data_IF_381494301710
#
_entry.id   IF_381494301710
#
_cell.length_a   1.000
_cell.length_b   1.000
_cell.length_c   1.000
_cell.angle_alpha   90.00
_cell.angle_beta   90.00
_cell.angle_gamma   90.00
#
_symmetry.space_group_name_H-M   'P 1'
#
loop_
_entity.id
_entity.type
_entity.pdbx_description
1 polymer ?
#
# COMPACT_ATOMS: atom_id res chain seq x y z
N UNK A 1 -13.79 -13.82 22.44
CA UNK A 1 -14.80 -12.88 21.57
C UNK A 1 -13.48 -12.99 19.87
N UNK A 2 -13.66 -13.34 18.74
CA UNK A 2 -12.61 -13.17 17.89
C UNK A 2 -12.74 -11.92 17.52
N UNK A 3 -11.57 -10.67 17.56
CA UNK A 3 -11.74 -9.59 17.40
C UNK A 3 -11.44 -9.22 16.13
N UNK A 4 -12.31 -7.90 15.76
CA UNK A 4 -12.43 -7.75 14.19
C UNK A 4 -10.94 -6.83 13.67
N UNK A 5 -10.36 -7.72 12.69
CA UNK A 5 -9.46 -6.91 12.19
C UNK A 5 -9.66 -6.22 11.68
N UNK A 6 -9.01 -4.56 11.22
CA UNK A 6 -9.03 -3.96 9.85
C UNK A 6 -7.88 -3.88 8.78
N UNK A 7 -8.32 -3.60 7.83
CA UNK A 7 -7.32 -3.58 6.61
C UNK A 7 -7.56 -2.49 5.95
N UNK A 8 -6.53 -1.73 5.67
CA UNK A 8 -6.18 -0.56 5.24
C UNK A 8 -5.97 -0.99 3.31
N UNK A 9 -6.59 -0.22 2.18
CA UNK A 9 -5.79 -0.48 0.84
C UNK A 9 -5.95 0.86 0.00
N UNK A 10 -4.50 1.15 -1.01
CA UNK A 10 -4.47 2.27 -1.37
C UNK A 10 -5.06 1.87 -2.20
N UNK A 11 -5.87 3.21 -2.58
CA UNK A 11 -6.19 3.72 -4.02
C UNK A 11 -5.64 4.74 -4.69
N UNK A 12 -5.42 4.67 -5.93
CA UNK A 12 -4.52 5.46 -6.71
C UNK A 12 -5.22 6.41 -7.54
N UNK A 13 -4.37 7.46 -7.32
CA UNK A 13 -5.01 8.39 -8.77
C UNK A 13 -4.62 7.85 -10.21
N UNK A 14 -4.70 8.98 -10.79
CA UNK A 14 -4.44 8.27 -12.63
C UNK A 14 -3.16 8.68 -12.89
N UNK A 15 -2.24 9.10 -11.88
CA UNK A 15 -0.71 9.44 -12.26
C UNK A 15 -0.35 8.09 -11.44
N UNK A 16 -0.54 6.90 -10.36
CA UNK A 16 -0.59 6.10 -10.01
C UNK A 16 -0.08 6.48 -8.11
N UNK A 17 -0.12 7.42 -7.86
CA UNK A 17 0.05 8.13 -6.34
C UNK A 17 -0.95 6.97 -5.62
N UNK A 18 -0.68 7.08 -4.22
CA UNK A 18 -1.92 7.28 -3.54
C UNK A 18 -2.51 8.55 -3.00
N UNK A 19 -3.86 7.83 -3.42
CA UNK A 19 -4.66 9.42 -3.21
C UNK A 19 -6.06 9.37 -1.86
N UNK A 20 -6.19 7.79 -1.69
CA UNK A 20 -6.89 7.47 -0.35
C UNK A 20 -6.56 5.93 -0.07
N UNK A 21 -7.00 5.82 1.24
CA UNK A 21 -7.16 4.40 1.78
C UNK A 21 -8.56 3.82 1.59
N UNK A 22 -8.62 3.03 0.88
CA UNK A 22 -10.30 2.29 1.37
C UNK A 22 -9.68 1.28 2.59
N UNK A 23 -10.58 1.28 3.72
CA UNK A 23 -10.53 1.05 4.99
C UNK A 23 -11.66 0.03 4.78
N UNK A 24 -11.45 -1.35 5.07
CA UNK A 24 -12.35 -2.73 5.59
C UNK A 24 -11.99 -3.25 6.60
N UNK A 25 -13.09 -4.24 6.90
CA UNK A 25 -12.95 -5.02 8.27
C UNK A 25 -12.95 -6.52 8.05
N UNK A 26 -12.91 -7.22 9.24
CA UNK A 26 -12.45 -9.37 8.54
C UNK A 26 -13.78 -9.72 9.33
N UNK A 27 -14.70 -8.59 9.51
CA UNK A 27 -16.33 -8.83 10.65
C UNK A 27 -17.07 -9.79 9.73
N UNK A 28 -17.20 -10.82 10.63
CA UNK A 28 -18.55 -12.04 10.66
C UNK A 28 -19.93 -11.57 10.88
N UNK A 29 -19.70 -9.97 11.37
CA UNK A 29 -21.29 -10.25 12.11
C UNK A 29 -20.95 -8.56 12.07
N UNK A 30 -22.36 -7.78 11.94
CA UNK A 30 -22.66 -6.53 11.89
C UNK A 30 -21.26 -5.48 12.51
N UNK A 31 -20.48 -4.62 12.17
CA UNK A 31 -19.72 -4.02 12.30
C UNK A 31 -20.17 -2.94 13.26
N UNK A 32 -19.34 -2.36 14.46
CA UNK A 32 -20.15 -1.63 15.49
C UNK A 32 -18.85 -0.27 15.26
N UNK A 33 -19.87 0.96 14.64
CA UNK A 33 -19.04 2.02 14.58
C UNK A 33 -17.97 2.46 15.54
N UNK A 34 -18.24 2.32 16.92
CA UNK A 34 -18.08 2.27 18.45
C UNK A 34 -15.91 1.83 17.89
N UNK A 35 -16.20 0.01 17.45
CA UNK A 35 -15.41 -1.01 17.12
C UNK A 35 -14.66 0.18 15.91
N UNK A 36 -14.83 0.58 14.99
CA UNK A 36 -14.01 1.49 13.88
C UNK A 36 -13.23 2.35 15.24
N UNK A 37 -14.22 3.84 15.41
CA UNK A 37 -13.57 4.55 16.08
C UNK A 37 -12.23 4.75 16.81
N UNK A 38 -12.49 3.37 17.46
CA UNK A 38 -11.60 2.88 18.23
C UNK A 38 -10.01 2.44 17.54
N UNK A 39 -10.28 1.45 16.57
CA UNK A 39 -9.56 1.73 15.77
C UNK A 39 -8.49 2.63 14.84
N UNK A 40 -9.20 3.15 14.92
CA UNK A 40 -8.54 4.87 14.10
C UNK A 40 -7.98 5.40 15.05
N UNK A 41 -8.60 5.17 16.36
CA UNK A 41 -7.75 6.29 17.13
C UNK A 41 -6.21 4.91 17.33
N UNK A 42 -6.48 3.82 17.88
CA UNK A 42 -5.55 3.16 18.74
C UNK A 42 -4.51 2.94 17.43
N UNK A 43 -4.93 2.88 16.03
CA UNK A 43 -3.62 3.12 15.17
C UNK A 43 -3.04 3.90 14.81
N UNK A 44 -3.40 5.10 15.25
CA UNK A 44 -2.74 6.94 14.99
C UNK A 44 -3.43 7.25 13.86
N UNK A 45 -4.40 6.86 13.36
CA UNK A 45 -4.96 6.96 11.85
C UNK A 45 -5.10 7.93 11.37
N UNK A 46 -4.91 9.07 12.11
CA UNK A 46 -5.43 10.48 12.11
C UNK A 46 -4.71 11.41 11.49
N UNK A 47 -3.28 11.75 11.54
CA UNK A 47 -2.43 12.28 10.37
C UNK A 47 -2.07 11.50 8.86
N UNK A 48 -2.10 9.81 9.06
CA UNK A 48 -2.22 9.40 7.89
C UNK A 48 -3.72 9.97 7.02
N UNK A 49 -4.41 9.86 7.31
CA UNK A 49 -5.98 10.41 7.00
C UNK A 49 -6.20 11.83 6.23
N UNK A 50 -5.38 12.63 6.69
CA UNK A 50 -4.68 14.08 6.62
C UNK A 50 -4.52 14.03 5.11
N UNK A 51 -3.92 13.42 4.87
CA UNK A 51 -2.81 12.86 3.45
C UNK A 51 -3.53 11.79 2.21
N UNK A 52 -4.28 11.06 3.00
CA UNK A 52 -5.12 10.01 2.52
C UNK A 52 -5.94 10.13 3.06
N UNK A 53 -7.40 10.45 2.58
CA UNK A 53 -8.45 10.28 3.21
C UNK A 53 -8.82 8.62 3.42
N UNK A 54 -9.82 8.44 4.44
CA UNK A 54 -10.17 6.88 4.42
C UNK A 54 -11.67 6.86 3.30
N UNK A 55 -12.09 5.68 2.55
CA UNK A 55 -13.06 5.42 2.31
C UNK A 55 -13.38 4.09 2.73
N UNK A 56 -14.31 4.43 3.55
CA UNK A 56 -15.52 3.58 4.47
C UNK A 56 -16.81 3.28 4.18
N UNK A 57 -16.97 2.22 3.66
CA UNK A 57 -18.76 1.52 3.52
C UNK A 57 -19.06 1.42 4.99
N UNK A 58 -20.59 2.40 4.81
CA UNK A 58 -20.76 3.17 5.81
C UNK A 58 -22.38 2.39 6.08
N UNK A 59 -22.96 1.93 6.96
CA UNK A 59 -24.43 1.73 7.53
C UNK A 59 -25.03 2.96 7.68
N UNK A 60 -26.17 3.11 6.74
CA UNK A 60 -26.94 4.69 6.79
C UNK A 60 -27.50 4.88 7.95
N UNK A 61 -27.29 3.73 8.87
CA UNK A 61 -27.81 4.25 10.19
C UNK A 61 -26.73 4.50 11.43
N UNK A 62 -25.48 4.39 10.82
CA UNK A 62 -24.43 5.14 11.72
C UNK A 62 -24.12 6.57 11.29
N UNK A 63 -25.24 7.33 10.22
CA UNK A 63 -24.76 8.82 9.79
C UNK A 63 -26.12 9.35 11.08
N UNK A 64 -26.68 8.58 11.54
CA UNK A 64 -27.82 9.47 12.59
C UNK A 64 -26.81 9.14 14.02
N UNK A 65 -25.84 8.49 14.44
CA UNK A 65 -24.84 8.54 15.67
C UNK A 65 -23.88 9.69 15.21
N UNK A 66 -24.39 10.67 16.21
CA UNK A 66 -22.80 12.20 16.16
C UNK A 66 -21.99 11.55 16.19
N UNK A 67 -21.84 10.62 17.58
CA UNK A 67 -21.00 10.39 17.93
C UNK A 67 -19.38 9.87 17.49
N UNK A 68 -19.69 8.75 16.29
CA UNK A 68 -18.95 8.58 15.12
C UNK A 68 -18.13 9.32 14.48
N UNK A 69 -19.33 9.51 13.87
CA UNK A 69 -18.99 10.85 12.36
C UNK A 69 -17.87 11.72 13.18
N UNK A 70 -18.26 12.34 14.28
CA UNK A 70 -17.39 13.72 14.98
C UNK A 70 -15.85 12.66 15.19
N UNK A 71 -16.02 11.50 15.22
CA UNK A 71 -14.34 11.44 15.49
C UNK A 71 -13.57 11.66 14.24
N UNK A 72 -14.10 12.18 12.94
CA UNK A 72 -13.03 12.69 12.18
C UNK A 72 -13.05 13.85 12.40
N UNK A 73 -12.03 14.47 11.92
CA UNK A 73 -12.13 15.59 11.20
C UNK A 73 -12.32 15.83 9.05
N UNK A 74 -13.24 17.09 9.34
CA UNK A 74 -13.78 17.18 7.75
C UNK A 74 -13.17 16.42 6.62
N UNK A 75 -11.53 16.24 6.18
CA UNK A 75 -11.28 15.96 5.38
C UNK A 75 -10.54 14.43 5.09
N UNK A 76 -10.78 13.67 6.56
CA UNK A 76 -9.98 12.60 6.91
C UNK A 76 -10.91 10.96 6.69
N UNK A 77 -12.14 11.42 5.96
CA UNK A 77 -13.19 10.18 5.81
C UNK A 77 -14.03 10.41 4.96
N UNK A 78 -14.29 9.65 3.95
CA UNK A 78 -15.35 9.91 3.00
C UNK A 78 -16.40 8.44 2.99
N UNK A 79 -17.50 8.49 3.31
CA UNK A 79 -18.50 7.62 3.89
C UNK A 79 -19.35 7.07 2.48
N UNK A 80 -19.31 6.07 2.30
CA UNK A 80 -19.65 5.42 0.95
C UNK A 80 -21.35 4.99 1.61
N UNK A 81 -22.20 5.21 0.56
CA UNK A 81 -23.49 4.91 0.97
C UNK A 81 -24.08 3.81 0.13
N UNK A 82 -25.23 2.70 0.53
CA UNK A 82 -25.69 2.09 -0.52
C UNK A 82 -26.80 3.09 -1.20
N UNK A 83 -27.03 2.53 -2.33
CA UNK A 83 -28.01 2.66 -3.20
C UNK A 83 -29.62 3.21 -2.72
N UNK A 84 -29.55 1.74 -2.05
CA UNK A 84 -31.43 1.98 -1.40
C UNK A 84 -31.39 2.79 -0.56
N UNK A 85 -30.11 4.02 -0.25
CA UNK A 85 -30.68 5.12 0.91
C UNK A 85 -31.52 6.20 0.40
N UNK A 86 -31.70 6.20 -1.02
CA UNK A 86 -32.32 7.01 -1.78
C UNK A 86 -33.17 7.34 -1.76
N UNK A 87 -34.12 5.87 -0.94
CA UNK A 87 -36.05 5.72 -0.86
C UNK A 87 -36.12 6.19 0.93
N UNK A 88 -34.79 6.58 1.57
CA UNK A 88 -34.83 7.32 2.72
C UNK A 88 -35.00 8.61 2.82
N UNK A 89 -35.70 9.74 3.03
CA UNK A 89 -35.85 11.17 3.18
C UNK A 89 -35.00 11.46 4.23
N UNK A 90 -35.26 10.87 5.41
CA UNK A 90 -34.60 11.29 6.92
C UNK A 90 -33.10 10.99 6.73
N UNK A 91 -32.29 9.76 5.95
CA UNK A 91 -31.09 9.76 5.83
C UNK A 91 -30.69 10.61 5.07
N UNK A 92 -31.42 10.23 3.47
CA UNK A 92 -30.76 11.66 3.08
C UNK A 92 -30.88 13.46 3.19
N UNK A 93 -31.69 13.51 3.95
CA UNK A 93 -31.81 15.26 4.73
C UNK A 93 -30.31 15.27 5.91
N UNK A 94 -29.88 14.02 6.75
CA UNK A 94 -28.73 14.08 7.40
C UNK A 94 -27.52 13.77 6.14
N UNK A 95 -27.50 13.18 5.34
CA UNK A 95 -26.23 13.64 4.27
C UNK A 95 -26.50 14.72 3.91
N UNK A 96 -27.32 15.52 3.29
CA UNK A 96 -27.49 17.03 3.06
C UNK A 96 -26.51 18.09 4.16
N UNK A 97 -27.57 17.85 5.50
CA UNK A 97 -26.60 18.33 6.81
C UNK A 97 -25.09 18.27 6.66
N UNK A 98 -24.92 16.82 6.50
CA UNK A 98 -23.09 16.71 7.22
C UNK A 98 -22.17 16.96 5.43
N UNK A 99 -22.82 17.06 4.74
CA UNK A 99 -22.14 17.64 3.84
C UNK A 99 -22.00 19.44 3.95
N UNK A 100 -23.07 20.20 4.45
CA UNK A 100 -22.88 21.12 4.80
C UNK A 100 -22.08 21.71 5.77
N UNK A 101 -21.47 20.59 6.47
CA UNK A 101 -20.49 20.58 7.91
C UNK A 101 -19.66 20.12 7.26
N UNK A 102 -19.10 19.92 5.72
CA UNK A 102 -17.60 19.67 5.37
C UNK A 102 -17.45 18.34 5.40
N UNK A 103 -18.58 17.50 5.85
CA UNK A 103 -18.15 16.07 5.39
C UNK A 103 -18.30 15.59 3.97
N UNK A 104 -17.95 14.15 3.67
CA UNK A 104 -17.54 13.64 2.44
C UNK A 104 -18.04 12.70 2.33
N UNK A 105 -18.64 12.45 1.38
CA UNK A 105 -19.88 11.66 1.20
C UNK A 105 -20.38 10.85 -0.08
N UNK A 106 -19.84 9.84 -0.45
CA UNK A 106 -19.63 8.84 -1.65
C UNK A 106 -21.22 8.18 -1.82
N UNK A 107 -21.96 7.95 -2.84
CA UNK A 107 -22.97 7.60 -2.93
C UNK A 107 -22.40 5.59 -3.49
N UNK A 108 -22.43 4.49 -3.37
CA UNK A 108 -22.25 3.35 -3.93
C UNK A 108 -23.64 2.96 -5.35
N UNK A 109 -22.83 2.97 -6.76
CA UNK A 109 -23.87 3.17 -7.72
C UNK A 109 -23.34 1.74 -8.12
N UNK A 110 -24.87 0.75 -7.95
CA UNK A 110 -24.47 -0.78 -8.55
C UNK A 110 -25.27 -1.10 -9.95
N UNK A 111 -25.72 0.00 -10.14
CA UNK A 111 -26.27 -0.27 -12.00
C UNK A 111 -26.49 1.24 -12.71
N UNK A 112 -26.12 2.08 -13.47
CA UNK A 112 -26.37 2.72 -14.70
C UNK A 112 -27.54 3.87 -14.19
N UNK A 113 -28.62 2.80 -13.44
CA UNK A 113 -30.36 3.80 -13.84
C UNK A 113 -29.97 4.90 -12.57
N UNK A 114 -29.02 4.33 -11.34
CA UNK A 114 -29.03 4.94 -10.13
C UNK A 114 -28.47 6.55 -10.62
N UNK A 115 -27.65 6.33 -11.64
CA UNK A 115 -27.01 7.94 -11.86
C UNK A 115 -28.04 9.24 -12.14
N UNK A 116 -29.55 8.23 -13.14
CA UNK A 116 -30.77 9.53 -13.03
C UNK A 116 -31.55 9.56 -11.78
N UNK A 117 -31.39 9.03 -10.67
CA UNK A 117 -31.89 9.04 -9.44
C UNK A 117 -30.91 10.14 -8.58
N UNK A 118 -29.34 11.06 -8.92
CA UNK A 118 -28.75 11.45 -8.05
C UNK A 118 -29.07 12.66 -7.33
N UNK A 119 -29.23 12.75 -6.33
CA UNK A 119 -30.15 13.78 -5.70
C UNK A 119 -28.51 15.26 -5.94
N UNK A 120 -29.35 16.21 -6.26
CA UNK A 120 -27.90 17.38 -6.02
C UNK A 120 -27.86 17.85 -5.12
N UNK A 121 -26.17 17.88 -4.94
CA UNK A 121 -25.83 18.55 -3.95
C UNK A 121 -26.04 17.92 -2.92
N UNK A 122 -26.19 16.72 -2.62
CA UNK A 122 -25.70 15.62 -1.63
C UNK A 122 -24.72 15.16 -1.10
N UNK A 123 -24.14 14.37 -2.16
CA UNK A 123 -22.90 13.61 -2.61
C UNK A 123 -21.67 14.92 -2.95
N UNK A 124 -20.36 14.06 -3.02
CA UNK A 124 -19.21 14.92 -3.50
C UNK A 124 -18.51 13.48 -4.73
N UNK A 125 -18.51 12.75 -4.15
CA UNK A 125 -18.16 11.35 -4.53
C UNK A 125 -19.51 9.99 -4.98
N UNK A 126 -19.32 9.63 -5.99
CA UNK A 126 -20.16 8.15 -6.51
C UNK A 126 -18.66 7.10 -6.28
N UNK A 127 -19.18 5.77 -5.85
CA UNK A 127 -18.52 4.32 -5.95
C UNK A 127 -18.70 3.84 -6.83
N UNK A 128 -17.79 2.93 -7.20
CA UNK A 128 -18.43 2.12 -8.50
C UNK A 128 -17.29 0.66 -7.99
N UNK A 129 -17.90 -0.27 -8.81
CA UNK A 129 -17.74 -1.59 -9.02
C UNK A 129 -16.29 -1.18 -10.52
N UNK A 130 -15.05 -1.35 -10.73
CA UNK A 130 -14.52 -0.90 -11.92
C UNK A 130 -15.13 -2.42 -13.11
N UNK A 131 -15.71 -3.02 -13.17
CA UNK A 131 -15.97 -4.43 -13.95
C UNK A 131 -18.18 -3.02 -14.28
N UNK A 132 -18.65 -3.16 -13.58
CA UNK A 132 -19.67 -2.81 -13.56
C UNK A 132 -19.21 -1.03 -14.38
N UNK A 133 -18.70 -0.48 -14.14
CA UNK A 133 -18.44 0.71 -14.47
C UNK A 133 -18.09 0.74 -16.60
N UNK A 134 -17.32 -0.30 -16.36
CA UNK A 134 -16.65 -0.61 -17.59
C UNK A 134 -17.74 -1.33 -18.88
N UNK A 135 -18.52 -2.17 -18.33
CA UNK A 135 -19.52 -2.65 -19.03
C UNK A 135 -21.08 -2.09 -18.55
N UNK A 136 -21.11 -1.43 -17.70
CA UNK A 136 -22.98 -1.56 -17.72
C UNK A 136 -22.86 0.44 -17.61
N UNK A 137 -22.20 1.23 -17.64
CA UNK A 137 -21.99 2.74 -17.72
C UNK A 137 -21.81 2.82 -19.12
N UNK A 138 -22.81 3.93 -19.94
CA UNK A 138 -21.93 4.71 -21.32
C UNK A 138 -21.68 5.96 -20.65
N UNK A 139 -20.92 6.21 -22.03
CA UNK A 139 -20.15 7.76 -21.81
C UNK A 139 -20.87 8.82 -21.15
N UNK A 140 -22.45 8.80 -21.50
CA UNK A 140 -23.27 9.24 -21.18
C UNK A 140 -23.28 9.16 -19.89
N UNK A 141 -23.74 8.25 -19.14
CA UNK A 141 -23.67 8.21 -17.85
C UNK A 141 -22.62 8.71 -16.50
N UNK A 142 -21.33 8.51 -17.35
CA UNK A 142 -20.12 8.84 -17.06
C UNK A 142 -20.08 10.49 -16.77
N UNK A 143 -20.55 10.80 -17.98
CA UNK A 143 -20.44 12.46 -18.30
C UNK A 143 -21.61 13.30 -17.30
N UNK A 144 -22.70 12.80 -17.27
CA UNK A 144 -23.59 13.09 -15.97
C UNK A 144 -23.03 12.74 -14.61
N UNK A 145 -22.40 12.19 -14.06
CA UNK A 145 -21.52 11.94 -12.89
C UNK A 145 -20.44 12.87 -12.94
N UNK A 146 -19.79 13.58 -14.22
CA UNK A 146 -18.80 15.01 -14.32
C UNK A 146 -19.54 16.19 -14.05
N UNK A 147 -20.86 16.29 -14.85
CA UNK A 147 -21.86 17.56 -14.61
C UNK A 147 -22.52 17.57 -13.10
N UNK A 148 -22.38 17.32 -12.88
CA UNK A 148 -23.14 16.83 -11.17
C UNK A 148 -21.38 17.08 -10.37
N UNK A 149 -20.63 17.14 -10.82
CA UNK A 149 -19.44 17.58 -9.79
C UNK A 149 -18.89 16.56 -9.21
N UNK A 150 -19.22 15.18 -9.08
CA UNK A 150 -18.82 14.32 -8.34
C UNK A 150 -17.91 13.50 -8.79
N UNK A 151 -17.20 13.20 -8.03
CA UNK A 151 -15.66 12.64 -8.19
C UNK A 151 -15.78 11.00 -7.87
N UNK A 152 -15.23 10.47 -8.75
CA UNK A 152 -15.45 9.01 -8.99
C UNK A 152 -14.28 8.04 -8.24
N UNK A 153 -14.80 7.09 -7.84
CA UNK A 153 -13.93 5.97 -6.94
C UNK A 153 -14.34 4.49 -7.50
N UNK A 154 -13.48 3.88 -8.22
CA UNK A 154 -13.87 2.80 -8.37
C UNK A 154 -12.95 1.23 -7.67
N UNK A 155 -13.23 0.37 -7.64
CA UNK A 155 -12.71 -0.49 -6.41
C UNK A 155 -12.79 -1.94 -7.30
N UNK A 156 -11.89 -3.11 -7.14
CA UNK A 156 -12.02 -4.35 -7.85
C UNK A 156 -11.45 -3.90 -9.21
N UNK A 157 -10.32 -3.16 -9.35
CA UNK A 157 -9.15 -3.39 -10.67
C UNK A 157 -8.51 -4.17 -10.49
N UNK A 158 -8.97 -5.19 -11.46
CA UNK A 158 -8.00 -6.75 -11.39
C UNK A 158 -7.14 -6.28 -12.35
N UNK A 159 -6.94 -5.80 -13.33
CA UNK A 159 -5.44 -5.34 -14.67
C UNK A 159 -5.34 -3.87 -14.75
N UNK A 160 -3.82 -3.93 -15.20
CA UNK A 160 -3.53 -2.92 -15.74
C UNK A 160 -4.26 -2.16 -16.71
N UNK A 161 -4.95 -2.56 -17.39
CA UNK A 161 -5.94 -2.27 -18.74
C UNK A 161 -7.35 -1.74 -17.93
N UNK A 162 -7.71 -2.43 -17.08
CA UNK A 162 -8.77 -1.70 -16.38
C UNK A 162 -8.73 -0.36 -15.80
N UNK A 163 -7.12 -0.36 -15.64
CA UNK A 163 -6.74 0.60 -14.53
C UNK A 163 -6.48 1.91 -15.69
N UNK A 164 -5.77 1.87 -16.66
CA UNK A 164 -6.20 2.70 -17.73
C UNK A 164 -7.32 3.36 -18.28
N UNK A 165 -8.21 2.29 -18.61
CA UNK A 165 -8.91 2.88 -19.17
C UNK A 165 -10.15 3.67 -18.02
N UNK A 166 -10.16 3.08 -16.67
CA UNK A 166 -10.39 4.12 -15.77
C UNK A 166 -9.62 5.71 -15.74
N UNK A 167 -8.21 5.63 -15.58
CA UNK A 167 -7.84 6.70 -16.03
C UNK A 167 -8.13 7.57 -17.21
N UNK A 168 -8.40 7.12 -18.56
CA UNK A 168 -8.97 8.00 -18.99
C UNK A 168 -10.14 7.98 -19.04
N UNK A 169 -11.22 7.84 -18.40
CA UNK A 169 -12.13 8.47 -17.65
C UNK A 169 -12.74 8.69 -16.74
N UNK A 170 -11.17 9.88 -16.40
CA UNK A 170 -11.08 10.46 -15.44
C UNK A 170 -11.84 10.41 -13.82
N UNK A 171 -11.57 8.91 -13.24
CA UNK A 171 -11.71 8.64 -11.83
C UNK A 171 -10.54 8.90 -11.32
N UNK A 172 -10.99 9.01 -10.04
CA UNK A 172 -10.15 10.50 -9.22
C UNK A 172 -9.06 8.73 -8.21
N UNK A 173 -9.67 8.09 -7.78
CA UNK A 173 -9.17 7.29 -7.03
C UNK A 173 -9.35 6.01 -7.77
N UNK A 174 -8.96 4.98 -7.77
CA UNK A 174 -8.66 3.41 -8.22
C UNK A 174 -7.86 2.50 -7.54
N UNK A 175 -8.84 0.95 -7.38
CA UNK A 175 -8.17 0.44 -6.01
C UNK A 175 -6.77 -0.39 -6.95
N UNK A 176 -5.78 -0.34 -6.19
CA UNK A 176 -4.48 -0.83 -6.23
C UNK A 176 -4.31 -2.41 -6.63
N UNK A 177 -5.40 -3.32 -6.49
CA UNK A 177 -5.37 -4.35 -6.92
C UNK A 177 -4.21 -5.36 -7.45
N UNK A 178 -4.55 -4.40 -8.98
CA UNK A 178 -3.60 -5.07 -10.22
C UNK A 178 -2.23 -5.31 -10.04
N UNK A 179 -1.40 -4.16 -9.11
CA UNK A 179 -0.52 -3.75 -9.32
C UNK A 179 0.41 -5.23 -8.50
N UNK A 180 -0.07 -6.01 -8.06
CA UNK A 180 0.77 -7.95 -7.76
C UNK A 180 0.38 -8.66 -9.33
N UNK A 181 -0.35 -8.52 -10.27
CA UNK A 181 -0.50 -9.38 -11.31
C UNK A 181 0.37 -8.89 -12.40
N UNK A 182 0.78 -10.28 -12.26
CA UNK A 182 1.65 -10.58 -13.28
C UNK A 182 1.04 -10.73 -14.79
N UNK A 183 1.51 -10.32 -15.93
CA UNK A 183 0.86 -9.76 -16.91
C UNK A 183 2.32 -11.86 -17.47
N UNK A 184 1.13 -12.66 -18.22
CA UNK A 184 2.02 -13.79 -18.65
C UNK A 184 2.40 -13.81 -19.72
N UNK A 185 1.85 -12.92 -20.73
CA UNK A 185 2.10 -12.52 -21.78
C UNK A 185 3.06 -11.44 -22.48
N UNK A 186 4.17 -10.64 -21.40
CA UNK A 186 4.73 -9.85 -21.34
C UNK A 186 6.07 -10.63 -21.04
N UNK A 187 6.86 -10.26 -22.42
CA UNK A 187 8.05 -10.92 -22.90
C UNK A 187 8.97 -9.92 -21.77
N UNK A 188 9.68 -10.32 -20.77
CA UNK A 188 10.85 -10.29 -20.22
C UNK A 188 12.01 -10.19 -21.05
N UNK A 189 12.36 -8.62 -21.41
CA UNK A 189 13.81 -8.67 -21.51
C UNK A 189 14.76 -8.68 -20.17
N UNK A 190 15.60 -9.30 -20.10
CA UNK A 190 16.49 -9.33 -19.13
C UNK A 190 16.74 -7.59 -18.48
N UNK A 191 16.41 -6.90 -17.21
CA UNK A 191 17.00 -5.64 -16.57
C UNK A 191 17.75 -5.94 -15.99
N UNK A 192 19.52 -5.78 -17.14
CA UNK A 192 20.67 -6.02 -16.58
C UNK A 192 21.00 -4.76 -15.28
N UNK A 193 20.52 -3.89 -15.44
CA UNK A 193 20.83 -2.63 -14.30
C UNK A 193 20.35 -3.42 -13.01
N UNK A 194 19.11 -3.98 -13.06
CA UNK A 194 18.06 -5.15 -12.07
C UNK A 194 18.79 -6.17 -11.77
N UNK A 195 19.82 -6.91 -12.21
CA UNK A 195 21.12 -7.98 -12.00
C UNK A 195 21.97 -6.90 -11.23
N UNK A 196 22.88 -6.38 -11.71
CA UNK A 196 23.66 -5.32 -10.65
C UNK A 196 23.11 -5.15 -9.73
N UNK A 197 21.98 -4.93 -9.33
CA UNK A 197 21.23 -4.81 -7.64
C UNK A 197 21.36 -5.83 -6.88
N UNK A 198 20.45 -6.84 -7.74
CA UNK A 198 20.65 -8.54 -7.22
C UNK A 198 22.11 -8.39 -6.74
N UNK A 199 23.49 -8.38 -7.79
CA UNK A 199 23.79 -8.92 -7.34
C UNK A 199 25.02 -8.02 -6.09
N UNK A 200 24.84 -6.71 -5.63
CA UNK A 200 25.08 -6.02 -4.97
C UNK A 200 24.26 -6.54 -3.79
N UNK A 201 23.03 -7.25 -3.62
CA UNK A 201 22.53 -7.36 -2.32
C UNK A 201 22.67 -8.78 -1.89
N UNK A 202 23.49 -9.50 -2.65
CA UNK A 202 24.01 -10.60 -2.67
C UNK A 202 25.04 -10.45 -1.70
N UNK A 203 26.30 -9.70 -2.37
CA UNK A 203 27.51 -8.95 -1.73
C UNK A 203 27.14 -8.63 -0.01
N UNK A 204 26.43 -7.73 -0.40
CA UNK A 204 25.76 -7.32 1.45
C UNK A 204 25.34 -8.09 2.19
N UNK A 205 24.65 -9.11 1.80
CA UNK A 205 23.96 -10.20 2.64
C UNK A 205 24.96 -11.27 3.38
N UNK A 206 26.23 -11.54 2.52
CA UNK A 206 27.11 -12.69 2.41
C UNK A 206 28.06 -11.48 3.24
N UNK A 207 28.09 -10.82 3.77
CA UNK A 207 28.93 -9.87 4.42
C UNK A 207 30.43 -9.71 3.45
N UNK A 208 30.35 -9.93 2.07
CA UNK A 208 31.51 -9.72 1.12
C UNK A 208 32.17 -8.38 1.44
N UNK A 209 33.59 -8.44 0.94
CA UNK A 209 34.35 -7.50 0.90
C UNK A 209 33.68 -6.20 0.61
N UNK A 210 34.31 -4.81 1.26
CA UNK A 210 34.03 -3.68 0.57
C UNK A 210 34.75 -3.61 -1.22
N UNK A 211 36.05 -4.07 -0.81
CA UNK A 211 36.38 -4.07 -2.10
C UNK A 211 35.20 -4.79 -3.63
N UNK A 212 34.16 -5.46 -3.52
CA UNK A 212 33.60 -6.55 -4.12
C UNK A 212 32.68 -5.73 -4.78
N UNK A 213 32.29 -5.24 -3.54
CA UNK A 213 31.20 -4.19 -4.02
C UNK A 213 31.27 -2.82 -4.77
N UNK A 214 32.37 -2.34 -4.41
CA UNK A 214 32.59 -1.17 -5.34
C UNK A 214 33.24 -1.73 -6.58
N UNK A 215 33.74 -2.83 -7.08
CA UNK A 215 34.16 -3.37 -8.30
C UNK A 215 32.39 -2.88 -8.90
N UNK A 216 31.72 -3.85 -8.66
CA UNK A 216 29.97 -3.66 -9.03
C UNK A 216 29.71 -2.44 -9.06
N UNK A 217 29.96 -1.43 -8.03
CA UNK A 217 29.38 0.06 -8.50
C UNK A 217 30.26 0.69 -9.31
N UNK A 218 31.77 0.27 -9.95
CA UNK A 218 32.30 1.04 -10.51
C UNK A 218 31.80 0.51 -12.14
N UNK A 219 31.22 -0.50 -12.63
CA UNK A 219 30.39 -1.18 -13.83
C UNK A 219 29.37 -0.72 -13.77
N UNK A 220 28.44 0.74 -13.26
CA UNK A 220 27.06 1.30 -12.79
C UNK A 220 27.17 2.72 -12.15
N UNK A 221 27.79 3.69 -13.27
CA UNK A 221 27.91 4.96 -12.98
C UNK A 221 26.82 5.52 -12.43
N UNK A 222 25.15 5.15 -12.35
CA UNK A 222 23.74 5.52 -12.42
C UNK A 222 23.78 4.81 -10.81
N UNK A 223 24.44 3.56 -10.00
CA UNK A 223 24.19 3.54 -9.25
C UNK A 223 24.84 4.06 -8.15
N UNK A 224 25.71 4.54 -8.41
CA UNK A 224 27.39 5.03 -7.93
C UNK A 224 27.08 6.69 -7.55
N UNK A 225 26.21 7.15 -8.70
CA UNK A 225 25.53 8.37 -8.21
C UNK A 225 24.50 8.40 -7.19
N UNK A 226 23.46 7.62 -7.46
CA UNK A 226 22.89 7.62 -6.41
C UNK A 226 23.08 7.45 -4.74
N UNK A 227 23.98 6.47 -4.89
CA UNK A 227 24.26 6.27 -3.46
C UNK A 227 25.11 7.02 -2.95
N UNK A 228 26.10 8.12 -3.76
CA UNK A 228 26.44 9.75 -3.33
C UNK A 228 25.79 10.73 -3.10
N UNK A 229 24.54 10.64 -3.93
CA UNK A 229 23.85 12.00 -3.81
C UNK A 229 23.14 11.34 -2.56
N UNK A 230 22.36 9.88 -1.80
CA UNK A 230 21.97 9.51 -0.98
C UNK A 230 23.01 10.02 0.63
N UNK A 231 24.63 9.61 0.28
CA UNK A 231 24.85 9.84 1.51
C UNK A 231 25.35 11.11 2.02
N UNK A 232 25.59 12.18 0.69
CA UNK A 232 25.25 13.66 0.74
C UNK A 232 24.42 14.76 0.89
N UNK A 233 23.39 13.90 0.80
CA UNK A 233 21.82 14.66 1.53
C UNK A 233 21.30 13.97 3.15
N UNK A 234 22.04 12.80 3.42
CA UNK A 234 21.55 13.25 5.24
C UNK A 234 23.09 13.55 5.55
N UNK A 235 23.86 14.15 5.16
CA UNK A 235 25.24 14.59 5.43
C UNK A 235 24.98 16.24 5.61
N UNK A 236 23.90 16.58 5.11
CA UNK A 236 23.69 18.32 5.36
C UNK A 236 24.08 18.84 6.50
N UNK A 237 25.09 19.60 6.16
CA UNK A 237 25.90 20.55 6.94
C UNK A 237 27.17 19.65 7.78
N UNK A 238 27.72 18.75 6.91
CA UNK A 238 28.57 18.03 6.87
C UNK A 238 30.00 19.08 5.98
N UNK A 239 31.31 19.31 7.03
CA UNK A 239 32.40 20.54 5.99
C UNK A 239 33.05 19.37 5.06
N UNK A 240 32.74 18.32 4.91
CA UNK A 240 33.37 16.96 3.58
C UNK A 240 32.74 16.43 2.95
N UNK A 241 32.39 16.91 1.69
CA UNK A 241 31.44 16.12 0.85
C UNK A 241 32.53 14.95 0.40
N UNK A 242 30.98 13.93 0.55
CA UNK A 242 32.03 12.23 0.41
C UNK A 242 31.75 11.93 -1.41
N UNK A 243 33.12 11.50 -1.73
CA UNK A 243 33.53 11.78 -2.53
C UNK A 243 34.06 9.74 -2.90
N UNK A 244 34.03 9.15 -2.10
CA UNK A 244 34.73 7.72 -2.36
C UNK A 244 33.66 6.59 -2.18
N UNK A 245 33.60 5.45 -2.89
CA UNK A 245 32.45 4.24 -2.23
C UNK A 245 32.95 3.96 -1.06
N UNK A 246 34.25 3.16 -0.64
CA UNK A 246 34.47 3.23 0.88
C UNK A 246 34.36 4.32 2.56
N UNK A 247 34.26 5.65 2.06
CA UNK A 247 33.61 6.89 2.75
C UNK A 247 32.34 6.61 2.75
N UNK A 248 31.34 6.07 1.83
CA UNK A 248 29.94 6.36 1.52
C UNK A 248 29.57 5.00 2.53
N UNK A 249 30.67 3.89 2.26
CA UNK A 249 29.72 2.71 3.19
C UNK A 249 29.91 2.37 4.12
N UNK A 250 31.30 3.08 4.46
CA UNK A 250 31.53 3.17 6.33
C UNK A 250 30.64 4.20 6.70
N UNK A 251 30.17 5.35 6.26
CA UNK A 251 29.35 6.05 6.78
C UNK A 251 28.03 5.63 7.27
N UNK A 252 27.69 5.17 5.97
CA UNK A 252 25.96 4.36 5.54
C UNK A 252 25.57 3.58 6.53
N UNK A 253 27.06 2.45 6.64
CA UNK A 253 26.81 0.95 7.30
C UNK A 253 26.00 -0.09 6.54
N UNK A 254 26.54 -1.17 6.69
CA UNK A 254 25.92 -2.36 5.96
C UNK A 254 24.26 -2.79 5.81
N UNK A 255 23.88 -2.24 6.81
CA UNK A 255 22.41 -2.63 7.36
C UNK A 255 21.50 -1.23 6.75
N UNK A 256 21.83 -0.47 6.69
CA UNK A 256 21.39 0.90 5.71
C UNK A 256 21.67 0.34 4.06
N UNK A 257 22.74 0.08 4.07
CA UNK A 257 23.10 -0.18 2.43
C UNK A 257 22.14 -0.77 2.16
N UNK A 258 22.13 -2.26 2.54
CA UNK A 258 20.90 -3.12 2.21
C UNK A 258 19.80 -2.91 2.19
N UNK A 259 18.96 -2.34 3.43
CA UNK A 259 17.82 -1.14 3.13
C UNK A 259 17.89 -0.11 1.65
N UNK A 260 18.63 0.38 1.74
CA UNK A 260 18.61 1.39 0.47
C UNK A 260 18.63 0.74 -1.07
N UNK A 261 19.21 -0.31 -1.12
CA UNK A 261 19.33 -1.85 -2.27
C UNK A 261 17.96 -2.32 -2.32
N UNK A 262 17.43 -2.61 -1.28
CA UNK A 262 16.34 -3.58 -1.35
C UNK A 262 15.56 -2.41 -1.73
N UNK A 263 15.13 -1.19 -1.40
CA UNK A 263 14.11 -0.34 -2.09
C UNK A 263 14.76 0.25 -3.52
N UNK A 264 15.85 0.35 -3.78
CA UNK A 264 16.32 0.45 -5.22
C UNK A 264 16.09 -0.26 -5.92
N UNK A 265 16.15 -1.61 -6.23
CA UNK A 265 15.54 -2.83 -7.16
C UNK A 265 14.53 -2.63 -7.88
N UNK A 266 13.44 -1.77 -7.14
CA UNK A 266 12.21 -1.44 -7.43
C UNK A 266 11.92 -0.19 -8.09
N UNK A 267 12.81 0.58 -7.89
CA UNK A 267 13.03 2.05 -8.40
C UNK A 267 13.43 1.59 -9.92
N UNK A 268 12.69 2.56 -10.68
CA UNK A 268 12.98 2.70 -12.38
C UNK A 268 14.14 3.03 -11.90
N UNK A 269 15.48 2.41 -12.74
CA UNK A 269 16.64 3.17 -12.77
C UNK A 269 16.66 4.12 -14.20
N UNK A 270 15.50 3.84 -15.40
CA UNK A 270 15.82 4.53 -16.61
C UNK A 270 14.62 5.35 -16.39
N UNK A 271 13.73 5.53 -15.84
CA UNK A 271 13.01 6.72 -16.05
C UNK A 271 13.29 8.06 -15.34
N UNK A 272 12.98 9.58 -15.64
CA UNK A 272 13.06 9.96 -14.72
C UNK A 272 11.99 10.01 -13.46
N UNK A 273 12.65 10.62 -12.17
CA UNK A 273 12.31 10.81 -11.22
C UNK A 273 10.89 11.05 -10.41
N UNK A 274 10.00 10.73 -11.56
CA UNK A 274 8.93 12.06 -11.51
C UNK A 274 7.89 10.82 -11.24
N UNK A 275 7.60 10.05 -11.99
CA UNK A 275 5.97 8.60 -11.77
C UNK A 275 6.26 8.06 -10.78
N UNK A 276 5.33 7.75 -10.14
CA UNK A 276 5.09 7.13 -8.86
C UNK A 276 5.28 5.60 -9.39
N UNK A 277 5.63 4.70 -8.35
CA UNK A 277 5.71 3.45 -8.45
C UNK A 277 4.89 2.57 -7.93
N UNK A 278 3.56 2.03 -8.20
CA UNK A 278 3.42 1.55 -7.17
C UNK A 278 3.86 0.73 -6.30
N UNK A 279 4.23 -0.42 -7.59
CA UNK A 279 5.18 -1.93 -6.81
C UNK A 279 6.28 -1.55 -5.79
N UNK A 280 6.71 -0.51 -5.70
CA UNK A 280 7.59 0.18 -5.03
C UNK A 280 7.10 0.40 -3.56
N UNK A 281 6.04 1.31 -3.68
CA UNK A 281 5.46 1.62 -2.14
C UNK A 281 4.77 0.49 -1.50
N UNK A 282 4.33 -1.09 -2.40
CA UNK A 282 3.25 -1.76 -2.08
C UNK A 282 4.88 -2.31 -1.24
N UNK A 283 5.66 -3.13 -1.65
CA UNK A 283 7.05 -3.37 -1.38
C UNK A 283 7.54 -2.94 -0.13
N UNK A 284 7.42 -1.64 -0.62
CA UNK A 284 8.48 -0.86 1.17
C UNK A 284 7.08 -0.77 2.26
N UNK A 285 5.57 -0.80 1.72
CA UNK A 285 4.90 -1.07 2.71
C UNK A 285 4.72 -2.40 3.67
N UNK A 286 4.76 -3.53 2.59
CA UNK A 286 4.77 -5.03 2.99
C UNK A 286 5.90 -5.06 3.97
N UNK A 287 7.05 -5.24 3.32
CA UNK A 287 8.31 -4.79 4.26
C UNK A 287 8.69 -4.07 5.59
N UNK A 288 7.92 -2.85 5.69
CA UNK A 288 7.30 -1.94 6.76
C UNK A 288 6.83 -2.86 8.06
N UNK A 289 5.19 -2.83 7.00
CA UNK A 289 4.57 -3.84 8.15
C UNK A 289 4.66 -5.07 8.64
N UNK A 290 5.48 -5.73 8.09
CA UNK A 290 6.37 -7.26 8.90
C UNK A 290 7.22 -7.15 9.41
N UNK A 291 8.32 -5.99 9.81
CA UNK A 291 9.35 -5.43 10.40
C UNK A 291 8.32 -5.13 11.66
N UNK A 292 7.30 -4.13 11.79
CA UNK A 292 6.58 -4.20 12.67
C UNK A 292 5.40 -5.06 13.73
N UNK A 293 5.08 -5.73 12.89
CA UNK A 293 4.62 -6.97 13.16
C UNK A 293 5.55 -8.21 13.57
N UNK A 294 6.65 -8.28 13.61
CA UNK A 294 7.80 -9.68 13.83
C UNK A 294 8.00 -9.07 15.59
N UNK A 295 7.37 -7.96 16.16
CA UNK A 295 7.39 -7.69 17.73
C UNK A 295 6.48 -8.88 18.10
N UNK A 296 5.88 -9.15 17.78
CA UNK A 296 4.32 -9.81 17.61
C UNK A 296 5.07 -10.99 18.03
N UNK A 297 5.88 -11.40 17.40
CA UNK A 297 6.57 -13.18 16.91
C UNK A 297 7.47 -13.65 17.88
N UNK A 298 8.06 -12.84 19.10
CA UNK A 298 9.09 -13.84 19.86
C UNK A 298 10.27 -12.66 20.36
N UNK A 299 10.80 -13.11 21.34
CA UNK A 299 11.67 -12.64 22.34
C UNK A 299 13.04 -11.24 22.32
N UNK A 300 13.02 -10.60 22.81
CA UNK A 300 13.39 -9.52 23.13
C UNK A 300 14.99 -9.43 22.46
N UNK A 301 15.79 -10.56 22.26
CA UNK A 301 17.49 -10.98 22.68
C UNK A 301 17.74 -11.20 20.74
N UNK A 302 17.23 -11.43 19.76
CA UNK A 302 17.37 -11.60 18.52
C UNK A 302 16.13 -10.53 18.00
N UNK A 303 15.69 -9.21 18.62
CA UNK A 303 14.55 -8.78 18.06
C UNK A 303 15.05 -8.15 16.67
N UNK A 304 16.07 -7.56 16.93
CA UNK A 304 16.99 -6.55 15.83
C UNK A 304 16.84 -6.89 14.12
N UNK A 305 17.30 -8.65 14.52
CA UNK A 305 17.94 -9.46 13.63
C UNK A 305 16.64 -9.89 12.85
N UNK A 306 15.58 -10.39 13.84
CA UNK A 306 14.02 -10.76 13.59
C UNK A 306 13.44 -9.71 12.07
N UNK A 307 13.60 -8.35 12.83
CA UNK A 307 12.89 -7.41 12.53
C UNK A 307 13.75 -6.87 10.68
N UNK A 308 15.01 -7.09 10.60
CA UNK A 308 15.86 -7.02 9.06
C UNK A 308 15.20 -8.14 8.57
N UNK A 309 15.24 -9.67 9.03
CA UNK A 309 14.90 -10.48 8.40
C UNK A 309 13.07 -10.27 7.63
N UNK A 310 12.42 -10.02 8.62
CA UNK A 310 10.69 -9.59 8.08
C UNK A 310 10.66 -8.53 7.62
N UNK A 311 11.62 -7.77 7.42
CA UNK A 311 11.59 -6.53 6.80
C UNK A 311 11.79 -6.97 5.26
N UNK A 312 13.16 -7.82 4.92
CA UNK A 312 13.37 -8.44 3.92
C UNK A 312 12.37 -9.36 3.36
N UNK A 313 12.02 -10.50 4.13
CA UNK A 313 10.44 -11.33 4.07
C UNK A 313 9.50 -10.27 3.08
N UNK A 314 9.50 -9.23 3.40
CA UNK A 314 7.78 -8.44 2.90
C UNK A 314 8.84 -8.10 1.70
N UNK A 315 9.66 -7.25 1.65
CA UNK A 315 10.05 -6.37 0.57
C UNK A 315 10.37 -7.31 -0.63
N UNK A 316 10.95 -8.48 -0.47
CA UNK A 316 11.38 -9.26 -1.55
C UNK A 316 10.25 -10.43 -1.63
N UNK A 317 9.14 -10.01 -1.73
CA UNK A 317 7.66 -11.14 -1.85
C UNK A 317 7.47 -10.92 -2.71
N UNK A 318 7.46 -9.55 -3.60
CA UNK A 318 7.67 -9.02 -4.98
C UNK A 318 8.42 -8.78 -6.11
N UNK A 319 9.39 -9.61 -5.54
CA UNK A 319 10.43 -9.33 -6.53
C UNK A 319 10.34 -10.79 -7.66
N UNK A 320 9.20 -11.88 -7.88
CA UNK A 320 9.03 -12.54 -8.82
C UNK A 320 7.85 -11.81 -9.93
N UNK A 321 6.67 -10.77 -9.03
CA UNK A 321 6.11 -9.69 -9.80
C UNK A 321 7.04 -8.35 -10.44
N UNK A 322 8.14 -8.18 -9.81
CA UNK A 322 8.87 -7.18 -10.78
C UNK A 322 10.01 -7.62 -11.52
N UNK A 323 10.51 -8.78 -11.70
CA UNK A 323 11.55 -9.14 -12.24
C UNK A 323 10.99 -10.28 -13.57
N UNK A 324 9.44 -10.89 -13.29
CA UNK A 324 8.86 -11.81 -14.05
C UNK A 324 9.54 -12.77 -14.19
N UNK A 325 9.90 -13.36 -13.27
CA UNK A 325 10.63 -14.79 -13.33
C UNK A 325 9.66 -15.48 -12.01
N UNK A 326 9.99 -16.93 -11.62
CA UNK A 326 9.83 -17.71 -10.50
C UNK A 326 10.49 -17.51 -9.35
N UNK A 327 10.43 -17.11 -8.52
CA UNK A 327 10.57 -16.69 -7.17
C UNK A 327 11.60 -17.87 -6.50
N UNK A 328 11.67 -19.27 -7.10
CA UNK A 328 12.84 -20.42 -6.88
C UNK A 328 14.20 -19.70 -7.52
N UNK A 329 13.85 -19.11 -9.23
CA UNK A 329 14.96 -18.61 -10.31
C UNK A 329 15.47 -17.68 -9.58
N UNK A 330 15.16 -16.48 -8.49
CA UNK A 330 15.44 -15.58 -7.93
C UNK A 330 16.30 -15.51 -6.59
N UNK A 331 15.64 -16.74 -5.67
CA UNK A 331 16.38 -17.53 -4.90
C UNK A 331 17.69 -18.46 -4.69
N UNK A 332 17.94 -18.73 -6.36
CA UNK A 332 19.04 -19.09 -6.95
C UNK A 332 20.39 -18.29 -6.64
N UNK A 333 19.76 -17.04 -7.25
CA UNK A 333 20.97 -15.90 -7.58
C UNK A 333 21.18 -14.96 -6.24
N UNK A 334 20.31 -15.31 -5.33
CA UNK A 334 20.47 -14.57 -3.87
C UNK A 334 20.25 -15.06 -2.87
N UNK A 335 21.57 -15.39 -2.36
CA UNK A 335 21.79 -16.41 -0.84
C UNK A 335 21.36 -15.79 0.05
N UNK A 336 19.87 -16.25 0.53
CA UNK A 336 19.25 -15.40 1.86
C UNK A 336 19.27 -15.97 2.86
N UNK A 337 19.19 -15.62 3.68
CA UNK A 337 18.85 -16.09 5.24
C UNK A 337 17.82 -17.44 5.42
N UNK A 338 18.35 -19.06 5.97
CA UNK A 338 17.22 -19.94 5.58
C UNK A 338 15.71 -19.83 6.01
N UNK A 339 15.63 -18.55 6.48
CA UNK A 339 14.20 -18.60 7.51
C UNK A 339 13.03 -17.37 6.25
N UNK A 340 14.22 -16.64 5.59
CA UNK A 340 13.79 -15.68 4.93
C UNK A 340 13.49 -16.58 3.54
N UNK A 341 14.68 -17.21 2.92
CA UNK A 341 13.89 -18.16 1.90
C UNK A 341 13.31 -19.13 1.99
N UNK A 342 13.08 -19.99 3.10
CA UNK A 342 11.55 -20.45 3.53
C UNK A 342 10.41 -20.00 3.34
N UNK A 343 10.44 -18.60 4.05
CA UNK A 343 9.52 -17.88 4.05
C UNK A 343 8.81 -17.30 2.33
N UNK A 344 9.80 -16.80 1.64
CA UNK A 344 9.46 -16.57 0.25
C UNK A 344 8.70 -17.24 -0.87
N UNK A 345 9.69 -18.72 -0.73
CA UNK A 345 9.61 -19.89 -1.13
C UNK A 345 7.84 -21.21 -1.19
N UNK A 346 7.92 -21.03 0.45
CA UNK A 346 7.22 -22.10 0.42
C UNK A 346 6.10 -21.86 1.61
N UNK A 347 6.30 -20.06 1.59
CA UNK A 347 5.43 -20.11 2.87
C UNK A 347 5.73 -20.52 4.54
N UNK A 348 6.70 -20.79 5.01
CA UNK A 348 7.15 -21.60 6.44
C UNK A 348 7.49 -20.76 6.97
N UNK A 349 7.57 -21.39 8.38
CA UNK A 349 8.14 -20.44 9.88
C UNK A 349 7.43 -19.68 9.87
N UNK A 350 7.66 -18.46 11.20
CA UNK A 350 7.07 -17.69 11.49
C UNK A 350 6.94 -16.47 10.78
N UNK A 351 8.20 -16.35 10.19
CA UNK A 351 8.22 -15.30 8.68
C UNK A 351 7.09 -15.55 7.28
N UNK A 352 7.14 -16.70 6.95
CA UNK A 352 6.21 -17.24 5.91
C UNK A 352 4.70 -17.25 6.12
N UNK A 353 4.47 -17.56 7.81
CA UNK A 353 3.05 -17.57 7.97
C UNK A 353 2.59 -15.84 8.28
N UNK A 354 3.66 -14.72 8.86
CA UNK A 354 3.08 -13.78 8.43
C UNK A 354 3.22 -13.03 7.37
N UNK A 355 4.17 -13.55 6.56
CA UNK A 355 3.75 -13.04 4.99
C UNK A 355 2.25 -12.97 4.46
N UNK A 356 2.18 -14.78 4.55
CA UNK A 356 0.66 -15.30 4.01
C UNK A 356 -0.16 -14.35 4.79
N UNK A 357 -0.08 -14.18 6.16
CA UNK A 357 -1.00 -12.68 6.63
C UNK A 357 -1.27 -11.69 6.34
N UNK A 358 -0.24 -10.85 5.77
CA UNK A 358 -0.08 -9.63 5.16
C UNK A 358 -0.45 -9.60 3.71
N UNK A 359 0.23 -11.11 2.98
CA UNK A 359 -0.86 -11.27 1.43
C UNK A 359 -2.34 -11.25 1.86
N UNK A 360 -2.84 -11.97 2.50
CA UNK A 360 -4.49 -12.48 2.80
C UNK A 360 -5.10 -11.28 2.93
N UNK A 361 -4.48 -10.63 3.81
CA UNK A 361 -4.83 -9.06 3.76
C UNK A 361 -5.27 -8.32 2.86
N UNK A 362 -4.05 -8.25 2.15
CA UNK A 362 -3.91 -7.27 0.75
C UNK A 362 -4.49 -8.05 -0.34
N UNK A 363 -5.30 -8.94 -0.38
CA UNK A 363 -5.48 -9.85 -1.39
C UNK A 363 -7.54 -9.56 -1.36
N UNK A 364 -7.63 -9.17 0.00
CA UNK A 364 -9.09 -9.26 0.93
C UNK A 364 -9.67 -10.24 1.34
N UNK A 365 -8.85 -11.33 1.33
CA UNK A 365 -8.91 -12.59 1.94
C UNK A 365 -9.21 -12.65 3.63
N UNK A 366 -9.78 -11.58 3.76
CA UNK A 366 -9.74 -11.29 5.42
C UNK A 366 -10.51 -12.67 6.47
N UNK A 367 -10.50 -13.67 5.59
CA UNK A 367 -11.05 -14.52 6.53
C UNK A 367 -9.49 -15.24 7.01
N UNK A 368 -9.33 -15.41 5.74
CA UNK A 368 -7.67 -15.85 6.03
C UNK A 368 -6.59 -15.44 6.72
N UNK A 369 -6.74 -13.87 6.65
CA UNK A 369 -5.66 -13.41 6.92
C UNK A 369 -6.03 -13.11 8.60
N UNK A 370 -7.72 -12.79 9.22
CA UNK A 370 -7.72 -12.79 10.37
C UNK A 370 -7.44 -14.40 10.75
N UNK A 371 -7.12 -15.35 10.36
CA UNK A 371 -7.09 -16.68 10.86
C UNK A 371 -5.90 -16.58 11.41
N UNK A 372 -4.72 -16.33 10.08
CA UNK A 372 -2.79 -16.35 10.61
C UNK A 372 -3.04 -15.31 12.00
N UNK A 373 -3.31 -14.14 11.41
CA UNK A 373 -2.97 -13.03 12.37
C UNK A 373 -3.60 -13.67 13.88
N UNK A 374 -4.37 -13.76 14.37
CA UNK A 374 -4.45 -14.77 15.83
C UNK A 374 -3.59 -16.22 15.79
N UNK A 375 -3.33 -16.84 14.66
CA UNK A 375 -2.37 -18.04 15.03
C UNK A 375 -1.00 -17.18 15.55
N UNK A 376 -0.60 -16.35 14.99
CA UNK A 376 0.80 -15.66 15.13
C UNK A 376 0.40 -14.62 16.75
N UNK A 377 -0.77 -14.86 17.03
CA UNK A 377 -0.94 -14.49 18.64
C UNK A 377 -1.07 -12.41 18.01
N UNK A 378 -0.65 -11.56 16.91
CA UNK A 378 -1.20 -10.38 16.60
C UNK A 378 -3.15 -9.82 16.98
N UNK A 379 -2.46 -9.05 17.57
CA UNK A 379 -3.98 -8.77 18.61
C UNK A 379 -4.24 -7.57 16.80
N UNK A 380 -5.80 -7.33 16.73
CA UNK A 380 -6.04 -6.17 15.93
C UNK A 380 -5.41 -4.83 15.50
N UNK A 381 -5.24 -4.21 17.39
CA UNK A 381 -4.86 -2.95 17.12
C UNK A 381 -3.46 -2.83 17.09
N UNK A 382 -2.56 -3.77 17.39
CA UNK A 382 -1.16 -4.54 17.21
C UNK A 382 -1.29 -4.06 15.28
N UNK A 383 -1.89 -5.27 14.76
CA UNK A 383 -2.01 -4.95 13.22
C UNK A 383 -2.65 -3.85 12.57
N UNK A 384 -3.66 -3.51 13.02
CA UNK A 384 -4.26 -1.66 12.41
C UNK A 384 -2.76 -0.76 12.77
N UNK A 385 -2.05 -0.38 13.91
CA UNK A 385 -1.39 0.47 14.29
C UNK A 385 0.19 -0.14 12.96
N UNK A 386 0.84 -1.32 13.11
CA UNK A 386 1.53 -1.46 12.26
C UNK A 386 1.02 -1.47 10.95
N UNK A 387 0.34 -1.78 10.12
CA UNK A 387 -0.18 -1.07 9.02
C UNK A 387 -0.46 0.01 8.34
N UNK A 388 -1.05 1.21 9.43
CA UNK A 388 -1.09 2.26 9.25
C UNK A 388 -0.07 3.01 9.21
N UNK A 389 0.98 2.96 10.60
CA UNK A 389 2.78 3.30 10.63
C UNK A 389 3.21 2.80 8.91
N UNK A 390 3.28 1.70 8.43
CA UNK A 390 3.92 1.00 6.94
C UNK A 390 3.47 2.11 5.98
N UNK A 391 2.27 2.56 5.89
CA UNK A 391 1.86 3.05 4.83
C UNK A 391 2.06 4.63 5.03
N UNK A 392 2.40 5.47 6.26
CA UNK A 392 2.82 6.37 6.44
C UNK A 392 4.12 6.45 6.18
N UNK A 393 5.47 5.66 6.04
CA UNK A 393 6.55 5.37 6.06
C UNK A 393 6.51 5.28 4.30
N UNK A 394 5.85 4.52 3.72
CA UNK A 394 5.77 4.18 2.66
C UNK A 394 5.85 5.01 1.21
N UNK A 395 4.47 5.95 2.44
CA UNK A 395 4.29 7.08 1.38
C UNK A 395 5.25 8.50 1.19
N UNK A 396 6.57 8.65 2.25
CA UNK A 396 7.58 9.60 1.91
C UNK A 396 8.41 9.05 1.22
N UNK A 397 8.96 8.05 0.68
CA UNK A 397 9.67 7.17 -0.22
C UNK A 397 9.99 8.34 -1.47
N UNK A 398 8.63 8.69 -2.13
CA UNK A 398 8.84 9.39 -3.45
C UNK A 398 8.54 10.50 -2.90
N UNK A 399 8.75 11.18 -1.29
CA UNK A 399 8.69 12.68 -0.87
C UNK A 399 9.50 13.42 -0.67
N UNK A 400 11.22 12.40 -0.36
CA UNK A 400 12.43 13.02 -0.03
C UNK A 400 13.19 13.45 -1.69
N UNK A 401 12.75 14.72 -1.97
CA UNK A 401 13.54 15.66 -3.04
C UNK A 401 14.06 16.20 -2.19
#
# INVERSE_FOLDING_TARGET
MPETHSFFHPLLAADKRWAALEWNVSAAHAVDPGELAACFADADAAPLARTLPLVLSTDPNWLLDCEFIDKFEADQAIFVLPASLLDDGQTLARCQELRKKGRHLALRLDSSEVVKRLPPATFDHVHLDAAVARYEFSALDLSAIEKARLRKIAVGVASADAFEWLAGKHFDFADGSFVTVVDPTASAEPDLARLKVLRLLSLVIQDADTSDLEEVFRQEARLSYNLLRLVNSVAVGAKTRISSFNQAIALLGRRQLQRWLQLLIYADQLAHASKPNPLLQLAAQRGRQMELLCASLGSTDEAADLADAAFMTGIFSLLDVLLKMPMSEILGELPLPPDVASALSTRQGALGSLLAAVVAGESRDFGSARALLSSLGIRPSCHASAQVGAFHWASRINSER
#
